data_IF_057010885194
#
_entry.id   IF_057010885194
#
_cell.length_a   1.000
_cell.length_b   1.000
_cell.length_c   1.000
_cell.angle_alpha   90.00
_cell.angle_beta   90.00
_cell.angle_gamma   90.00
#
_symmetry.space_group_name_H-M   'P 1'
#
loop_
_entity.id
_entity.type
_entity.pdbx_description
1 polymer ?
#
# COMPACT_ATOMS: atom_id res chain seq x y z
N UNK A 1 -9.66 7.30 -10.04
CA UNK A 1 -10.07 5.24 -9.86
C UNK A 1 -10.84 4.37 -10.75
N UNK A 2 -12.79 4.90 -10.36
CA UNK A 2 -13.71 4.35 -10.86
C UNK A 2 -13.81 4.81 -12.32
N UNK A 3 -12.68 4.81 -12.90
CA UNK A 3 -13.06 4.71 -14.57
C UNK A 3 -12.36 3.12 -15.11
N UNK A 4 -13.27 3.19 -15.92
CA UNK A 4 -13.38 1.44 -16.56
C UNK A 4 -11.68 1.49 -17.48
N UNK A 5 -11.76 2.74 -17.75
CA UNK A 5 -10.20 2.13 -18.49
C UNK A 5 -9.00 2.51 -17.61
N UNK A 6 -8.73 2.56 -16.78
CA UNK A 6 -8.12 2.82 -15.52
C UNK A 6 -8.39 1.40 -14.71
N UNK A 7 -9.60 1.11 -14.45
CA UNK A 7 -9.42 -0.45 -14.08
C UNK A 7 -9.14 -1.81 -14.95
N UNK A 8 -9.61 -1.58 -16.59
CA UNK A 8 -8.57 -2.19 -17.41
C UNK A 8 -7.94 -2.21 -17.29
N UNK A 9 -6.33 -1.59 -17.41
CA UNK A 9 -5.13 -1.10 -17.05
C UNK A 9 -5.01 -1.78 -15.43
N UNK A 10 -5.08 -1.48 -14.82
CA UNK A 10 -5.29 -2.35 -13.26
C UNK A 10 -5.06 -3.58 -13.50
N UNK A 11 -6.61 -4.24 -14.16
CA UNK A 11 -6.60 -5.78 -14.47
C UNK A 11 -5.33 -5.99 -15.15
N UNK A 12 -4.60 -5.55 -15.94
CA UNK A 12 -3.17 -6.14 -16.87
C UNK A 12 -2.38 -5.43 -15.74
N UNK A 13 -1.66 -4.71 -14.64
CA UNK A 13 -1.05 -4.76 -14.03
C UNK A 13 0.08 -5.64 -13.77
N UNK A 14 -0.31 -6.95 -14.01
CA UNK A 14 0.73 -8.01 -13.94
C UNK A 14 1.43 -8.16 -15.21
N UNK A 15 1.42 -7.18 -16.26
CA UNK A 15 2.58 -6.94 -17.55
C UNK A 15 3.38 -5.50 -17.22
N UNK A 16 3.35 -5.01 -15.97
CA UNK A 16 4.25 -4.02 -15.42
C UNK A 16 4.46 -4.14 -14.46
N UNK A 17 5.50 -3.21 -13.33
CA UNK A 17 5.98 -3.17 -12.22
C UNK A 17 4.80 -2.56 -11.44
N UNK A 18 3.90 -2.92 -11.54
CA UNK A 18 2.81 -2.52 -10.86
C UNK A 18 2.65 -2.76 -9.16
N UNK A 19 2.77 -2.61 -8.17
CA UNK A 19 2.27 -2.86 -6.73
C UNK A 19 1.03 -3.28 -6.37
N UNK A 20 0.91 -4.28 -5.55
CA UNK A 20 0.07 -5.08 -5.28
C UNK A 20 -1.28 -3.73 -4.01
N UNK A 21 0.15 -3.23 -3.28
CA UNK A 21 -0.66 -2.53 -3.00
C UNK A 21 -1.01 -0.71 -3.53
N UNK A 22 -0.95 -0.79 -4.90
CA UNK A 22 -1.30 0.46 -5.44
C UNK A 22 -2.86 0.29 -5.26
N UNK A 23 -4.20 -0.91 -5.81
CA UNK A 23 -5.14 -0.45 -5.41
C UNK A 23 -5.75 -0.43 -4.00
N UNK A 24 -4.80 -1.02 -3.17
CA UNK A 24 -5.44 -0.33 -1.47
C UNK A 24 -5.36 0.92 -1.41
N UNK A 25 -3.91 1.73 -1.91
CA UNK A 25 -3.94 3.25 -1.52
C UNK A 25 -5.22 3.70 -2.62
N UNK A 26 -5.46 3.47 -3.81
CA UNK A 26 -6.18 4.15 -4.82
C UNK A 26 -7.87 4.35 -3.96
N UNK A 27 -8.23 2.66 -3.62
CA UNK A 27 -9.20 3.01 -2.84
C UNK A 27 -9.40 3.48 -2.22
N UNK A 28 -7.79 3.79 -1.09
CA UNK A 28 -8.45 4.53 0.51
C UNK A 28 -7.76 5.90 0.34
N UNK A 29 -8.05 6.19 -0.85
CA UNK A 29 -7.08 7.39 -1.51
C UNK A 29 -8.20 9.02 -0.58
N UNK A 30 -9.34 9.28 -0.93
CA UNK A 30 -10.23 10.00 0.37
C UNK A 30 -9.81 10.23 1.96
N UNK A 31 -9.38 9.18 2.29
CA UNK A 31 -8.90 8.85 3.60
C UNK A 31 -7.35 9.63 3.64
N UNK A 32 -6.42 8.96 3.17
CA UNK A 32 -5.40 9.39 2.92
C UNK A 32 -4.89 11.12 2.55
N UNK A 33 -5.55 11.67 1.62
CA UNK A 33 -5.78 13.25 1.62
C UNK A 33 -6.64 13.94 2.69
N UNK A 34 -7.26 13.25 3.55
CA UNK A 34 -8.00 13.63 4.52
C UNK A 34 -6.35 15.06 5.85
N UNK A 35 -6.57 15.91 6.37
CA UNK A 35 -5.88 16.57 6.70
C UNK A 35 -5.33 16.09 8.45
N UNK A 36 -6.11 15.04 8.83
CA UNK A 36 -5.97 14.52 10.25
C UNK A 36 -6.09 13.11 9.97
N UNK A 37 -5.14 13.04 8.71
CA UNK A 37 -4.97 11.40 8.48
C UNK A 37 -4.23 10.51 9.76
N UNK A 38 -4.68 9.41 10.01
CA UNK A 38 -3.80 8.77 11.14
C UNK A 38 -3.87 7.84 10.23
N UNK A 39 -2.42 7.37 9.84
CA UNK A 39 -2.41 5.69 9.80
C UNK A 39 -2.36 4.46 10.09
N UNK A 40 -3.05 3.81 9.39
CA UNK A 40 -3.51 2.62 10.29
C UNK A 40 -2.40 1.24 9.98
N UNK A 41 -2.11 0.52 11.26
CA UNK A 41 -1.62 -0.35 11.22
C UNK A 41 -1.20 -1.62 9.89
N UNK A 42 -2.23 -1.29 8.75
CA UNK A 42 -2.33 -2.03 8.06
C UNK A 42 -2.25 -1.16 6.60
N UNK A 43 -2.01 0.64 7.00
CA UNK A 43 -0.80 1.55 5.93
C UNK A 43 0.28 1.31 6.28
N UNK A 44 0.87 0.87 7.10
CA UNK A 44 2.00 0.65 8.22
C UNK A 44 2.77 -0.54 7.03
N UNK A 45 2.31 -1.87 7.12
CA UNK A 45 2.33 -2.58 6.73
C UNK A 45 2.26 -3.07 5.30
N UNK A 46 1.58 -2.18 4.27
CA UNK A 46 1.42 -2.43 3.14
C UNK A 46 2.66 -0.82 2.25
N UNK A 47 3.36 -0.28 3.53
CA UNK A 47 3.99 0.75 2.74
C UNK A 47 5.37 -0.04 2.82
N UNK A 48 5.60 0.12 1.50
CA UNK A 48 7.53 -0.56 0.94
C UNK A 48 8.12 0.50 1.18
N UNK A 49 8.51 0.52 2.21
CA UNK A 49 10.07 1.15 2.89
C UNK A 49 10.76 0.49 2.27
N UNK A 50 11.76 0.70 1.47
CA UNK A 50 12.95 0.08 1.33
C UNK A 50 14.39 0.38 2.87
N UNK A 51 14.21 -1.24 3.12
CA UNK A 51 14.88 -1.44 3.85
C UNK A 51 16.11 -1.23 3.52
N UNK A 52 17.03 -0.24 4.52
CA UNK A 52 18.18 0.68 4.32
C UNK A 52 18.93 0.05 5.45
N UNK A 53 19.04 -0.81 6.13
CA UNK A 53 19.68 -1.42 7.29
C UNK A 53 19.23 -2.55 7.91
N UNK A 54 19.94 -2.98 8.68
CA UNK A 54 19.51 -4.73 9.13
C UNK A 54 18.07 -4.31 10.75
N UNK A 55 17.25 -4.59 10.62
CA UNK A 55 16.33 -4.79 11.62
C UNK A 55 16.31 -6.13 12.74
N UNK A 56 16.79 -5.98 13.70
CA UNK A 56 16.42 -7.54 14.43
C UNK A 56 15.91 -6.84 15.20
N UNK A 57 14.52 -8.07 15.52
CA UNK A 57 13.27 -7.91 16.64
C UNK A 57 13.49 -9.19 17.08
N UNK A 58 13.96 -9.11 18.40
CA UNK A 58 13.53 -10.60 18.81
C UNK A 58 12.58 -10.54 19.96
N UNK A 59 11.65 -11.78 20.11
CA UNK A 59 10.38 -11.67 20.23
C UNK A 59 10.52 -13.04 21.21
N UNK A 60 10.23 -12.66 22.86
CA UNK A 60 9.98 -14.11 23.25
C UNK A 60 8.77 -14.53 23.46
N UNK A 61 8.49 -15.83 23.02
CA UNK A 61 7.14 -16.72 23.01
C UNK A 61 7.01 -17.07 24.29
N UNK A 62 6.13 -17.10 25.00
CA UNK A 62 6.19 -17.77 26.72
C UNK A 62 4.84 -18.84 26.06
#
# INVERSE_FOLDING_TARGET
WNDNGVQACFLRSREYQLNDSAAYYLNSLDRLIEYDYIPTQQDVLRTRVKTTGIVETTFTLK
#
